data_IF_410734850141
#
_entry.id   IF_410734850141
#
_cell.length_a   1.000
_cell.length_b   1.000
_cell.length_c   1.000
_cell.angle_alpha   90.00
_cell.angle_beta   90.00
_cell.angle_gamma   90.00
#
_symmetry.space_group_name_H-M   'P 1'
#
loop_
_entity.id
_entity.type
_entity.pdbx_description
1 polymer ?
#
# COMPACT_ATOMS: atom_id res chain seq x y z
N UNK A 1 10.26 -6.77 -23.24
CA UNK A 1 10.26 -6.85 -21.48
C UNK A 1 9.42 -7.23 -21.14
N UNK A 2 8.57 -8.63 -20.99
CA UNK A 2 7.42 -8.22 -20.46
C UNK A 2 7.43 -8.13 -19.06
N UNK A 3 6.66 -7.27 -17.89
CA UNK A 3 6.91 -7.45 -16.52
C UNK A 3 5.72 -8.08 -16.17
N UNK A 4 6.13 -9.83 -15.95
CA UNK A 4 4.85 -10.66 -15.74
C UNK A 4 4.64 -10.25 -14.15
N UNK A 5 5.27 -9.68 -13.57
CA UNK A 5 5.00 -9.43 -11.57
C UNK A 5 4.93 -8.11 -11.43
N UNK A 6 3.94 -7.73 -12.61
CA UNK A 6 3.28 -6.04 -11.83
C UNK A 6 2.08 -6.90 -10.74
N UNK A 7 2.53 -7.20 -9.48
CA UNK A 7 1.53 -6.74 -8.21
C UNK A 7 0.37 -5.78 -8.42
N UNK A 8 -0.89 -5.60 -7.96
CA UNK A 8 -1.28 -4.56 -7.88
C UNK A 8 -1.22 -3.22 -6.84
N UNK A 9 0.07 -3.55 -6.56
CA UNK A 9 1.08 -2.25 -5.90
C UNK A 9 -0.19 -1.25 -4.97
N UNK A 10 -0.91 -0.75 -5.83
CA UNK A 10 -1.76 0.35 -5.13
C UNK A 10 -2.72 0.08 -4.97
N UNK A 11 -3.42 -1.12 -5.19
CA UNK A 11 -4.64 -1.53 -5.06
C UNK A 11 -4.52 -2.64 -3.49
N UNK A 12 -3.21 -2.55 -3.55
CA UNK A 12 -2.52 -3.56 -2.37
C UNK A 12 -2.70 -2.39 -1.48
N UNK A 13 -2.24 -1.54 -1.42
CA UNK A 13 -1.53 -0.32 -0.56
C UNK A 13 -3.00 0.39 0.09
N UNK A 14 -4.20 0.57 -1.14
CA UNK A 14 -5.51 1.16 -0.90
C UNK A 14 -5.96 0.36 0.04
N UNK A 15 -6.13 -1.23 -0.31
CA UNK A 15 -7.20 -2.32 0.11
C UNK A 15 -6.79 -2.00 2.10
N UNK A 16 -5.50 -2.02 2.06
CA UNK A 16 -4.44 -2.42 3.27
C UNK A 16 -4.77 -0.92 4.44
N UNK A 17 -4.77 0.44 3.46
CA UNK A 17 -5.78 1.61 4.42
C UNK A 17 -6.93 1.52 4.52
N UNK A 18 -7.83 0.57 3.99
CA UNK A 18 -9.36 0.19 4.41
C UNK A 18 -9.26 -0.49 5.43
N UNK A 19 -8.25 -1.22 5.49
CA UNK A 19 -8.33 -2.51 6.85
C UNK A 19 -7.85 -1.36 8.39
N UNK A 20 -6.87 -0.65 8.02
CA UNK A 20 -6.56 0.29 9.03
C UNK A 20 -7.37 1.69 9.06
N UNK A 21 -8.17 1.63 8.23
CA UNK A 21 -9.08 2.87 8.70
C UNK A 21 -10.12 2.07 9.51
N UNK A 22 -10.18 1.07 9.47
CA UNK A 22 -11.47 0.47 9.95
C UNK A 22 -10.56 -0.24 11.77
N UNK A 23 -9.49 0.40 11.86
CA UNK A 23 -9.02 -0.47 13.14
C UNK A 23 -7.71 -1.60 13.12
N UNK A 24 -8.30 -2.41 11.97
CA UNK A 24 -7.38 -3.69 11.56
C UNK A 24 -5.63 -3.27 10.88
N UNK A 25 -4.94 -4.53 12.15
CA UNK A 25 -3.53 -4.26 11.31
C UNK A 25 -3.74 -4.84 9.59
N UNK A 26 -2.79 -4.46 8.86
CA UNK A 26 -2.79 -4.88 7.51
C UNK A 26 -0.95 -5.74 7.16
N UNK A 27 -0.99 -6.27 6.31
CA UNK A 27 0.13 -6.57 5.99
C UNK A 27 0.14 -6.91 4.28
N UNK A 28 1.37 -6.75 3.81
CA UNK A 28 1.26 -7.17 2.11
C UNK A 28 2.63 -6.85 1.66
N UNK A 29 2.70 -7.75 0.89
CA UNK A 29 4.41 -7.35 -0.21
C UNK A 29 4.33 -7.43 -1.62
N UNK A 30 4.57 -6.16 -1.98
CA UNK A 30 5.38 -6.25 -3.35
C UNK A 30 6.76 -7.24 -3.78
N UNK A 31 6.73 -7.67 -5.28
CA UNK A 31 7.83 -8.25 -5.67
C UNK A 31 8.78 -6.92 -6.03
N UNK A 32 10.09 -6.87 -6.11
CA UNK A 32 10.95 -5.93 -6.92
C UNK A 32 11.50 -6.70 -7.58
N UNK A 33 11.86 -7.96 -7.90
CA UNK A 33 12.32 -9.27 -8.45
C UNK A 33 14.15 -9.22 -8.58
N UNK A 34 14.91 -9.32 -7.78
CA UNK A 34 14.51 -11.11 -6.98
C UNK A 34 14.08 -10.68 -5.33
N UNK A 35 13.92 -9.37 -5.18
CA UNK A 35 13.47 -8.64 -3.88
C UNK A 35 12.05 -8.78 -3.59
N UNK A 36 11.44 -9.14 -2.19
CA UNK A 36 10.20 -8.26 -1.58
C UNK A 36 10.00 -7.41 -0.99
N UNK A 37 9.33 -6.29 -1.03
CA UNK A 37 9.53 -5.62 -0.02
C UNK A 37 8.10 -5.80 0.75
N UNK A 38 8.26 -6.09 1.77
CA UNK A 38 6.78 -6.01 3.04
C UNK A 38 6.86 -4.81 3.32
N UNK A 39 5.24 -4.38 3.19
CA UNK A 39 4.89 -3.57 4.01
C UNK A 39 3.73 -4.13 5.65
N UNK A 40 3.72 -3.82 6.48
CA UNK A 40 2.89 -3.53 7.87
C UNK A 40 2.89 -2.76 8.31
N UNK A 41 1.26 -2.35 8.80
CA UNK A 41 0.36 -1.52 9.73
C UNK A 41 -0.07 -1.88 10.88
N UNK A 42 0.64 -1.66 11.85
CA UNK A 42 0.62 -2.22 13.16
C UNK A 42 0.03 -0.92 14.10
N UNK A 43 -1.62 -1.21 14.80
CA UNK A 43 -2.01 -0.27 15.53
C UNK A 43 -1.03 -0.36 16.44
N UNK A 44 -0.92 0.35 17.59
CA UNK A 44 -0.27 0.70 19.02
C UNK A 44 -1.06 1.58 19.28
N UNK A 45 -1.65 1.61 20.29
CA UNK A 45 -2.45 2.51 21.31
C UNK A 45 -3.58 3.37 20.34
N UNK A 46 -3.20 4.69 20.59
CA UNK A 46 -3.61 5.94 19.36
C UNK A 46 -2.66 6.04 17.64
N UNK A 47 -1.90 5.14 17.82
CA UNK A 47 -0.54 5.57 16.65
C UNK A 47 -0.74 4.33 16.08
N UNK A 48 -0.22 4.16 14.46
CA UNK A 48 0.10 3.33 13.58
C UNK A 48 1.53 3.39 13.26
N UNK A 49 2.09 2.37 13.72
CA UNK A 49 3.46 2.03 13.17
C UNK A 49 3.06 1.19 11.97
N UNK A 50 4.10 1.84 10.75
CA UNK A 50 4.60 1.60 9.83
C UNK A 50 5.62 1.22 9.15
N UNK A 51 5.71 -0.02 8.86
CA UNK A 51 7.63 -0.57 8.40
C UNK A 51 7.20 -0.76 7.02
N UNK A 52 8.30 -1.11 6.42
CA UNK A 52 8.80 -1.36 4.88
C UNK A 52 10.22 -2.18 5.16
N UNK A 53 9.60 -3.62 5.38
CA UNK A 53 11.15 -4.38 4.91
C UNK A 53 11.65 -4.70 3.66
N UNK A 54 13.01 -5.15 3.26
CA UNK A 54 13.47 -5.81 2.42
C UNK A 54 13.76 -7.07 2.55
N UNK A 55 13.67 -8.54 1.89
CA UNK A 55 13.86 -9.43 1.81
C UNK A 55 14.85 -9.77 0.70
N UNK A 56 15.65 -10.75 0.42
CA UNK A 56 16.86 -11.03 -0.95
C UNK A 56 16.01 -12.04 -1.47
N UNK A 57 14.89 -12.76 -0.93
CA UNK A 57 14.14 -14.13 -1.60
C UNK A 57 12.90 -14.69 -1.07
N UNK A 58 12.06 -13.69 -2.48
CA UNK A 58 10.62 -13.81 -2.24
C UNK A 58 10.15 -15.39 -1.99
N UNK A 59 10.89 -16.52 -2.72
CA UNK A 59 10.78 -17.47 -3.19
C UNK A 59 10.78 -18.19 -1.46
N UNK A 60 10.82 -17.85 -0.75
CA UNK A 60 11.37 -18.43 0.77
C UNK A 60 10.29 -17.57 1.93
N UNK A 61 9.23 -17.87 2.34
CA UNK A 61 8.63 -16.86 3.39
C UNK A 61 9.00 -16.92 4.69
N UNK A 62 9.77 -15.20 4.87
CA UNK A 62 11.01 -15.03 6.04
C UNK A 62 9.84 -14.64 6.66
N UNK A 63 10.41 -14.43 8.71
CA UNK A 63 9.47 -14.05 9.81
C UNK A 63 10.02 -12.16 9.28
N UNK A 64 8.84 -11.39 9.61
CA UNK A 64 9.62 -9.94 10.40
C UNK A 64 10.96 -9.75 10.40
N UNK A 65 11.58 -10.62 11.80
CA UNK A 65 12.31 -10.45 11.89
C UNK A 65 13.94 -10.57 11.18
N UNK A 66 13.49 -11.63 10.34
CA UNK A 66 14.55 -11.67 9.36
C UNK A 66 14.90 -10.79 8.07
N UNK A 67 13.58 -9.50 8.06
CA UNK A 67 13.62 -8.40 6.73
C UNK A 67 14.68 -7.18 7.66
N UNK A 68 15.17 -6.74 6.46
CA UNK A 68 15.58 -5.75 6.78
C UNK A 68 14.96 -4.16 6.65
N UNK A 69 14.90 -3.24 7.71
CA UNK A 69 13.97 -2.38 7.67
C UNK A 69 14.73 -1.24 6.96
N UNK A 70 13.74 -0.74 6.11
CA UNK A 70 14.33 0.11 4.90
C UNK A 70 13.41 1.19 5.32
N UNK A 71 12.46 1.39 5.98
CA UNK A 71 11.73 2.41 6.27
C UNK A 71 10.45 2.25 8.21
N UNK A 72 10.85 3.07 8.76
CA UNK A 72 9.77 3.12 9.81
C UNK A 72 9.10 4.52 10.00
N UNK A 73 8.17 4.57 10.77
CA UNK A 73 7.25 5.46 11.26
C UNK A 73 6.29 5.24 12.45
N UNK A 74 6.27 5.91 13.66
CA UNK A 74 4.78 5.97 13.44
C UNK A 74 4.34 7.61 13.96
N UNK A 75 2.85 7.17 13.60
CA UNK A 75 2.25 8.73 13.16
C UNK A 75 0.56 8.12 13.71
N UNK A 76 -0.21 8.83 14.20
CA UNK A 76 -1.84 9.14 14.03
C UNK A 76 -1.79 7.95 12.53
N UNK A 77 -3.16 7.39 12.68
CA UNK A 77 -3.37 6.72 11.29
C UNK A 77 -3.86 8.15 9.75
N UNK A 78 -4.20 9.05 10.26
CA UNK A 78 -5.04 10.29 9.46
C UNK A 78 -3.78 10.89 8.17
N UNK A 79 -2.66 11.49 9.03
CA UNK A 79 -1.54 11.80 8.32
C UNK A 79 -1.31 10.90 7.16
N UNK A 80 -1.35 9.87 7.43
CA UNK A 80 -0.82 8.13 6.56
C UNK A 80 -1.92 8.04 5.44
N UNK A 81 -2.88 8.24 5.63
CA UNK A 81 -4.18 7.83 4.87
C UNK A 81 -4.15 9.01 4.00
N UNK A 82 -4.23 10.44 4.46
CA UNK A 82 -4.56 11.40 3.85
C UNK A 82 -3.43 11.87 2.72
N UNK A 83 -1.93 11.59 2.87
CA UNK A 83 -1.11 11.52 2.07
C UNK A 83 -1.09 10.59 1.18
N UNK A 84 -1.35 9.11 1.21
CA UNK A 84 -1.69 7.96 0.25
C UNK A 84 -2.76 8.80 -0.14
N UNK A 85 -3.77 9.01 -0.29
CA UNK A 85 -4.91 9.32 -1.03
C UNK A 85 -5.28 10.67 -1.91
N UNK A 86 -4.45 11.18 -1.16
CA UNK A 86 -3.89 12.59 -1.87
C UNK A 86 -2.82 12.22 -3.30
N UNK A 87 -1.82 11.20 -2.95
CA UNK A 87 -0.94 10.81 -4.19
C UNK A 87 -1.89 9.87 -5.23
N UNK A 88 -2.36 8.74 -4.79
CA UNK A 88 -3.69 8.18 -5.28
C UNK A 88 -4.38 9.02 -6.50
N UNK A 89 -5.17 10.27 -5.55
CA UNK A 89 -5.51 11.24 -6.59
C UNK A 89 -4.86 11.94 -7.67
N UNK A 90 -3.72 12.56 -7.31
CA UNK A 90 -2.89 12.89 -8.62
C UNK A 90 -2.68 12.17 -9.91
N UNK A 91 -2.34 10.40 -9.12
CA UNK A 91 -2.02 9.41 -10.32
C UNK A 91 -3.34 9.55 -11.19
N UNK A 92 -4.73 9.31 -10.37
CA UNK A 92 -5.59 9.06 -11.48
C UNK A 92 -6.17 10.50 -11.85
N UNK A 93 -5.88 11.97 -11.40
CA UNK A 93 -6.03 13.04 -12.13
C UNK A 93 -5.19 13.35 -13.77
N UNK A 94 -3.57 12.74 -13.48
CA UNK A 94 -2.50 12.79 -14.59
C UNK A 94 -3.18 11.47 -15.42
N UNK A 95 -3.27 10.30 -15.37
CA UNK A 95 -3.61 9.58 -16.43
C UNK A 95 -4.97 9.03 -16.65
N UNK A 96 -5.86 9.08 -16.10
CA UNK A 96 -6.96 8.63 -16.02
C UNK A 96 -6.99 7.34 -15.69
N UNK A 97 -8.47 6.51 -15.29
CA UNK A 97 -8.60 5.06 -15.43
C UNK A 97 -8.05 4.10 -16.40
N UNK A 98 -8.77 4.53 -17.82
CA UNK A 98 -8.57 3.74 -18.92
C UNK A 98 -6.72 3.16 -19.28
N UNK A 99 -6.78 4.33 -19.15
CA UNK A 99 -5.02 4.91 -19.17
C UNK A 99 -4.16 4.21 -18.20
N UNK A 100 -4.76 4.13 -17.11
CA UNK A 100 -3.97 3.70 -15.69
C UNK A 100 -3.55 2.42 -16.38
N UNK A 101 -5.23 1.54 -16.76
CA UNK A 101 -5.00 0.31 -16.68
C UNK A 101 -4.33 -0.18 -17.69
N UNK A 102 -4.04 0.52 -19.37
CA UNK A 102 -3.07 0.12 -20.31
C UNK A 102 -1.72 0.00 -19.59
N UNK A 103 -1.09 0.90 -18.89
CA UNK A 103 -0.03 1.36 -18.44
C UNK A 103 0.50 0.01 -17.15
N UNK A 104 -1.17 -0.28 -16.33
CA UNK A 104 -0.58 -1.47 -15.44
C UNK A 104 -1.27 -2.47 -15.85
N UNK A 105 -0.94 -3.05 -16.79
CA UNK A 105 -1.04 -4.29 -17.63
C UNK A 105 -2.22 -5.32 -17.61
N UNK A 106 -3.47 -3.83 -17.40
CA UNK A 106 -5.35 -4.17 -17.65
C UNK A 106 -5.61 -4.24 -16.43
N UNK A 107 -4.94 -3.93 -15.19
CA UNK A 107 -5.46 -3.26 -13.99
C UNK A 107 -6.37 -2.15 -13.71
N UNK A 108 -7.31 -2.37 -12.79
CA UNK A 108 -8.41 -1.44 -13.16
C UNK A 108 -7.70 -0.51 -11.84
N UNK A 109 -7.91 0.55 -11.85
CA UNK A 109 -7.08 1.83 -11.21
C UNK A 109 -8.46 1.70 -9.59
N UNK A 110 -7.62 1.27 -8.79
CA UNK A 110 -8.51 1.21 -7.14
C UNK A 110 -9.31 1.79 -6.56
N UNK A 111 -10.54 2.61 -7.44
CA UNK A 111 -10.91 3.67 -7.56
C UNK A 111 -12.25 3.52 -6.09
N UNK A 112 -12.81 2.08 -5.85
CA UNK A 112 -13.20 1.92 -4.95
C UNK A 112 -12.74 2.00 -3.52
N UNK A 113 -11.98 1.79 -3.34
CA UNK A 113 -10.88 2.15 -1.92
C UNK A 113 -10.44 3.31 -1.40
N UNK A 114 -10.12 4.02 -2.74
CA UNK A 114 -9.71 5.64 -2.52
C UNK A 114 -10.93 6.16 -2.35
N UNK A 115 -12.34 5.85 -2.47
CA UNK A 115 -13.21 6.45 -2.20
C UNK A 115 -14.14 6.54 -0.89
N UNK A 116 -13.42 4.69 -0.55
CA UNK A 116 -13.87 4.84 0.91
C UNK A 116 -12.65 5.40 2.17
N UNK A 117 -11.48 5.35 1.61
CA UNK A 117 -10.70 6.19 2.36
C UNK A 117 -10.54 7.56 2.23
N UNK A 118 -11.19 8.34 1.11
CA UNK A 118 -11.98 10.16 1.15
C UNK A 118 -13.10 9.86 1.95
N UNK A 119 -14.00 9.30 1.90
CA UNK A 119 -14.99 9.31 3.04
C UNK A 119 -14.57 9.40 4.73
N UNK A 120 -13.82 8.25 4.60
CA UNK A 120 -13.32 8.30 6.06
C UNK A 120 -12.45 9.35 6.81
N UNK A 121 -11.71 10.06 5.84
CA UNK A 121 -10.93 11.50 5.74
C UNK A 121 -11.61 12.69 6.01
N UNK A 122 -13.17 12.86 6.05
CA UNK A 122 -14.07 13.41 6.13
C UNK A 122 -14.86 13.79 7.37
N UNK A 123 -14.92 12.03 8.07
CA UNK A 123 -15.29 11.99 9.66
C UNK A 123 -14.31 11.92 10.74
N UNK A 124 -13.30 12.11 10.56
CA UNK A 124 -11.68 12.58 11.11
C UNK A 124 -10.68 13.16 10.51
#
# INVERSE_FOLDING_TARGET
MHVSDLTDALGDLLRSLVQVSQGYDSRFSWDGEPTEYRWIFIHQDDTLQVRILSFDDRRRPEPDEAGWERFTLWSEPRPIVDAVVQSARRVLSATGEEEYARQWDGEAFPLHELNILEFWLKDH
#
